data_IF_294418885124
#
_entry.id   IF_294418885124
#
_cell.length_a   1.000
_cell.length_b   1.000
_cell.length_c   1.000
_cell.angle_alpha   90.00
_cell.angle_beta   90.00
_cell.angle_gamma   90.00
#
_symmetry.space_group_name_H-M   'P 1'
#
loop_
_entity.id
_entity.type
_entity.pdbx_description
1 polymer ?
#
# COMPACT_ATOMS: atom_id res chain seq x y z
N UNK A 1 23.85 -8.20 -41.46
CA UNK A 1 22.93 -8.74 -40.84
C UNK A 1 22.72 -7.99 -39.68
N UNK A 2 21.08 -6.97 -39.47
CA UNK A 2 20.87 -5.89 -38.52
C UNK A 2 20.22 -6.95 -37.77
N UNK A 3 20.88 -7.09 -36.84
CA UNK A 3 19.91 -8.20 -35.55
C UNK A 3 19.04 -7.09 -35.03
N UNK A 4 17.69 -7.55 -33.80
CA UNK A 4 17.16 -7.04 -33.22
C UNK A 4 17.42 -5.77 -32.48
N UNK A 5 18.91 -6.67 -31.57
CA UNK A 5 19.46 -5.35 -30.67
C UNK A 5 20.24 -4.20 -31.34
N UNK A 6 19.81 -4.06 -32.79
CA UNK A 6 20.86 -3.16 -33.42
C UNK A 6 19.56 -2.12 -33.38
N UNK A 7 18.29 -2.34 -33.07
CA UNK A 7 16.95 -1.09 -32.85
C UNK A 7 17.84 -0.21 -31.63
N UNK A 8 17.03 0.92 -31.95
CA UNK A 8 16.94 1.87 -31.05
C UNK A 8 16.17 1.42 -29.41
N UNK A 9 16.62 1.76 -28.66
CA UNK A 9 16.10 1.56 -27.03
C UNK A 9 14.05 1.85 -27.20
N UNK A 10 13.65 2.61 -27.78
CA UNK A 10 12.25 2.82 -27.97
C UNK A 10 11.65 2.41 -28.61
N UNK A 11 12.29 1.39 -29.67
CA UNK A 11 11.35 0.50 -30.94
C UNK A 11 11.33 -0.44 -30.49
N UNK A 12 12.53 -1.36 -29.33
CA UNK A 12 12.57 -2.12 -28.71
C UNK A 12 11.57 -2.49 -27.74
N UNK A 13 11.06 -1.49 -26.94
CA UNK A 13 10.31 -0.78 -25.69
C UNK A 13 8.80 -0.96 -26.59
N UNK A 14 8.39 -0.60 -27.74
CA UNK A 14 7.01 -0.47 -28.33
C UNK A 14 7.41 -2.40 -28.56
N UNK A 15 7.86 -2.59 -29.18
CA UNK A 15 7.99 -4.35 -29.59
C UNK A 15 7.49 -5.20 -28.60
N UNK A 16 8.14 -4.83 -26.81
CA UNK A 16 8.31 -5.75 -25.97
C UNK A 16 6.62 -5.12 -25.37
N UNK A 17 6.33 -3.78 -25.49
CA UNK A 17 4.80 -3.48 -25.25
C UNK A 17 3.30 -3.88 -25.64
N UNK A 18 3.81 -4.31 -26.83
CA UNK A 18 2.81 -5.41 -27.75
C UNK A 18 2.82 -6.80 -27.67
N UNK A 19 3.46 -7.12 -26.44
CA UNK A 19 3.54 -8.50 -26.33
C UNK A 19 3.16 -8.73 -24.77
N UNK A 20 1.66 -9.69 -25.52
CA UNK A 20 1.26 -9.75 -24.17
C UNK A 20 1.54 -10.00 -22.98
N UNK A 21 1.11 -9.57 -21.76
CA UNK A 21 1.95 -9.86 -20.09
C UNK A 21 2.15 -11.44 -20.53
N UNK A 22 1.16 -12.03 -20.26
CA UNK A 22 0.88 -13.89 -20.45
C UNK A 22 2.35 -14.40 -20.82
N UNK A 23 2.67 -13.96 -21.98
CA UNK A 23 4.29 -14.28 -22.82
C UNK A 23 5.65 -13.37 -22.38
N UNK A 24 5.26 -12.76 -21.65
CA UNK A 24 6.71 -11.50 -21.20
C UNK A 24 7.53 -12.60 -20.73
N UNK A 25 7.42 -13.54 -20.09
CA UNK A 25 8.28 -14.73 -19.02
C UNK A 25 8.85 -15.38 -20.17
N UNK A 26 8.49 -15.53 -21.16
CA UNK A 26 9.17 -16.20 -22.26
C UNK A 26 10.29 -15.72 -22.62
N UNK A 27 9.52 -13.94 -23.56
CA UNK A 27 10.33 -12.87 -23.74
C UNK A 27 11.36 -12.98 -22.73
N UNK A 28 11.50 -12.66 -21.62
CA UNK A 28 12.72 -12.33 -21.17
C UNK A 28 13.67 -13.43 -20.78
N UNK A 29 13.59 -14.66 -21.56
CA UNK A 29 14.36 -16.25 -21.58
C UNK A 29 14.58 -15.76 -22.93
N UNK A 30 14.81 -14.96 -23.98
CA UNK A 30 14.83 -14.96 -25.42
C UNK A 30 16.68 -14.18 -25.54
N UNK A 31 16.72 -13.27 -24.14
CA UNK A 31 17.76 -12.08 -24.31
C UNK A 31 17.80 -11.58 -23.43
N UNK A 32 18.68 -11.11 -22.82
CA UNK A 32 18.90 -10.64 -21.61
C UNK A 32 18.71 -9.33 -21.52
N UNK A 33 19.05 -8.13 -23.02
CA UNK A 33 19.09 -7.16 -22.87
C UNK A 33 17.33 -6.55 -22.78
N UNK A 34 16.60 -7.76 -23.28
CA UNK A 34 15.36 -7.97 -23.19
C UNK A 34 14.49 -7.62 -21.35
N UNK A 35 15.09 -8.57 -21.42
CA UNK A 35 14.75 -9.50 -19.36
C UNK A 35 15.04 -7.92 -19.17
N UNK A 36 16.46 -7.19 -19.38
CA UNK A 36 16.86 -5.67 -18.55
C UNK A 36 15.75 -4.69 -19.15
N UNK A 37 15.34 -4.66 -20.57
CA UNK A 37 14.59 -3.70 -21.13
C UNK A 37 12.81 -4.11 -20.31
N UNK A 38 12.28 -4.96 -19.96
CA UNK A 38 11.30 -5.11 -19.46
C UNK A 38 11.58 -4.73 -17.85
N UNK A 39 12.18 -4.59 -17.25
CA UNK A 39 12.79 -4.44 -16.25
C UNK A 39 12.94 -2.81 -15.86
N UNK A 40 12.55 -1.97 -16.78
CA UNK A 40 13.07 -1.08 -17.14
C UNK A 40 11.87 -0.13 -16.31
N UNK A 41 12.14 0.94 -16.33
CA UNK A 41 11.11 2.21 -15.39
C UNK A 41 10.10 2.92 -16.44
N UNK A 42 10.39 3.29 -17.72
CA UNK A 42 10.02 3.65 -18.85
C UNK A 42 9.05 2.25 -19.13
N UNK A 43 9.36 1.07 -19.86
CA UNK A 43 8.14 -0.25 -19.68
C UNK A 43 7.27 -0.94 -18.61
N UNK A 44 7.47 -0.52 -17.69
CA UNK A 44 6.75 -0.74 -16.42
C UNK A 44 5.34 0.28 -16.85
N UNK A 45 6.08 1.94 -17.07
CA UNK A 45 4.96 2.73 -17.40
C UNK A 45 4.29 2.77 -18.33
N UNK A 46 4.65 2.22 -19.13
CA UNK A 46 3.75 2.12 -20.81
C UNK A 46 2.54 0.82 -20.32
N UNK A 47 3.15 0.13 -19.75
CA UNK A 47 2.51 -1.67 -19.30
C UNK A 47 1.32 -0.96 -18.27
N UNK A 48 1.50 -0.05 -17.87
CA UNK A 48 0.14 0.27 -16.77
C UNK A 48 -0.81 1.56 -17.10
N UNK A 49 0.17 1.87 -17.84
CA UNK A 49 -1.66 3.46 -18.77
C UNK A 49 -2.09 2.33 -19.69
N UNK A 50 -2.10 0.84 -19.63
CA UNK A 50 -3.21 0.47 -20.64
C UNK A 50 -4.77 0.06 -19.84
N UNK A 51 -5.11 1.12 -19.11
CA UNK A 51 -6.21 0.51 -18.60
C UNK A 51 -7.60 1.07 -19.29
N UNK A 52 -8.24 -0.05 -19.98
CA UNK A 52 -9.37 0.27 -20.70
C UNK A 52 -10.28 0.70 -19.33
N UNK A 53 -11.26 2.07 -19.40
CA UNK A 53 -11.45 2.59 -18.27
C UNK A 53 -12.71 1.71 -18.28
N UNK A 54 -12.96 0.68 -18.65
CA UNK A 54 -14.10 -0.37 -18.17
C UNK A 54 -13.70 -1.21 -17.23
N UNK A 55 -12.65 -1.69 -17.74
CA UNK A 55 -11.97 -3.15 -16.91
C UNK A 55 -11.09 -2.32 -15.92
N UNK A 56 -11.21 -3.18 -14.83
CA UNK A 56 -9.93 -3.04 -13.17
C UNK A 56 -9.88 -4.46 -12.83
N UNK A 57 -8.45 -4.45 -12.84
CA UNK A 57 -7.89 -6.05 -11.98
C UNK A 57 -7.54 -5.17 -10.76
N UNK A 58 -7.85 -5.90 -9.67
CA UNK A 58 -8.10 -5.50 -8.39
C UNK A 58 -7.23 -6.73 -7.80
N UNK A 59 -6.69 -6.78 -6.95
CA UNK A 59 -6.20 -7.70 -5.54
C UNK A 59 -6.98 -7.20 -4.07
N UNK A 60 -7.80 -8.17 -4.36
CA UNK A 60 -8.69 -8.10 -3.00
C UNK A 60 -8.27 -9.10 -1.72
N UNK A 61 -8.01 -8.84 -0.51
CA UNK A 61 -8.11 -10.06 0.61
C UNK A 61 -9.12 -10.03 0.98
N UNK A 62 -9.60 -11.48 0.92
CA UNK A 62 -10.48 -12.01 1.70
C UNK A 62 -10.89 -12.95 2.65
N UNK A 63 -10.63 -13.40 3.83
CA UNK A 63 -10.50 -14.41 4.29
C UNK A 63 -8.93 -15.14 4.47
N UNK A 64 -8.57 -13.97 5.00
CA UNK A 64 -6.96 -14.36 4.89
C UNK A 64 -6.22 -14.74 3.52
N UNK A 65 -6.72 -14.24 2.55
CA UNK A 65 -6.25 -14.79 0.86
C UNK A 65 -6.70 -13.77 0.26
N UNK A 66 -5.40 -13.80 -0.84
CA UNK A 66 -5.29 -12.94 -2.08
C UNK A 66 -6.13 -13.16 -2.93
N UNK A 67 -7.15 -12.54 -3.51
CA UNK A 67 -7.84 -13.11 -5.06
C UNK A 67 -7.97 -11.64 -5.94
N UNK A 68 -7.28 -12.48 -7.26
CA UNK A 68 -7.39 -11.52 -8.39
C UNK A 68 -8.61 -11.64 -8.31
N UNK A 69 -9.40 -9.83 -9.18
CA UNK A 69 -10.75 -10.03 -9.22
C UNK A 69 -10.91 -8.70 -10.50
N UNK A 70 -11.60 -9.18 -11.52
CA UNK A 70 -11.74 -8.18 -12.22
C UNK A 70 -13.21 -7.82 -12.33
N UNK A 71 -13.27 -6.15 -12.15
CA UNK A 71 -14.00 -5.42 -11.58
C UNK A 71 -14.66 -4.46 -13.48
N UNK A 72 -15.67 -5.11 -13.58
CA UNK A 72 -15.93 -4.11 -14.92
C UNK A 72 -17.15 -2.78 -14.59
N UNK A 73 -16.89 -1.94 -14.50
CA UNK A 73 -17.96 -0.59 -14.38
C UNK A 73 -18.73 -0.63 -15.74
N UNK A 74 -20.18 -0.62 -15.62
CA UNK A 74 -20.95 -0.46 -16.39
C UNK A 74 -22.07 1.00 -16.24
N UNK A 75 -22.01 1.73 -17.13
CA UNK A 75 -23.11 2.86 -16.77
C UNK A 75 -24.63 2.67 -16.20
N UNK A 76 -24.89 3.03 -15.42
CA UNK A 76 -26.34 2.84 -14.88
C UNK A 76 -26.91 1.10 -14.45
N UNK A 77 -25.73 0.56 -14.23
CA UNK A 77 -25.89 -0.73 -14.17
C UNK A 77 -25.01 -1.46 -12.70
N UNK A 78 -25.25 -2.52 -12.03
CA UNK A 78 -24.16 -2.91 -10.84
C UNK A 78 -22.96 -3.33 -11.42
N UNK A 79 -22.20 -2.90 -10.70
CA UNK A 79 -20.76 -3.70 -10.58
C UNK A 79 -20.30 -4.91 -11.12
N UNK A 80 -19.87 -5.62 -12.16
CA UNK A 80 -19.77 -6.82 -12.59
C UNK A 80 -18.21 -7.08 -11.84
N UNK A 81 -18.42 -8.51 -10.75
CA UNK A 81 -17.39 -8.54 -10.26
C UNK A 81 -16.70 -10.35 -10.23
N UNK A 82 -15.60 -10.44 -11.22
CA UNK A 82 -15.41 -11.82 -11.73
C UNK A 82 -14.10 -12.06 -11.28
N UNK A 83 -13.88 -13.19 -9.89
CA UNK A 83 -12.95 -14.10 -9.79
C UNK A 83 -12.49 -14.75 -10.90
N UNK A 84 -10.96 -14.48 -10.78
CA UNK A 84 -9.80 -14.99 -11.40
C UNK A 84 -9.21 -16.13 -11.25
N UNK A 85 -8.44 -15.87 -9.61
CA UNK A 85 -8.60 -16.78 -8.67
C UNK A 85 -7.68 -16.11 -7.75
N UNK A 86 -7.45 -17.35 -6.87
CA UNK A 86 -6.92 -16.93 -5.48
C UNK A 86 -4.68 -17.37 -5.85
N UNK A 87 -4.24 -16.09 -5.41
CA UNK A 87 -2.97 -16.09 -5.51
C UNK A 87 -2.27 -16.16 -4.82
N UNK A 88 -2.35 -16.52 -3.46
CA UNK A 88 -1.75 -17.06 -2.09
C UNK A 88 -2.75 -18.73 -2.19
N UNK A 89 -1.68 -19.66 -2.02
CA UNK A 89 -1.96 -21.13 -1.66
C UNK A 89 -1.60 -21.68 -0.36
N UNK A 90 -0.60 -21.42 0.48
CA UNK A 90 -0.91 -21.66 1.65
C UNK A 90 -0.47 -20.92 3.00
N UNK A 91 -0.23 -19.84 2.65
CA UNK A 91 0.44 -18.61 3.43
C UNK A 91 -1.23 -17.70 3.52
N UNK A 92 -1.79 -17.45 4.75
CA UNK A 92 -2.48 -16.73 5.11
C UNK A 92 -2.18 -15.26 5.22
N UNK A 93 -3.05 -14.23 4.93
CA UNK A 93 -2.27 -13.01 5.18
C UNK A 93 -3.05 -12.04 5.90
N UNK A 94 -2.68 -11.40 6.65
CA UNK A 94 -4.01 -10.51 7.81
C UNK A 94 -4.17 -9.20 7.29
N UNK A 95 -2.68 -8.32 6.67
CA UNK A 95 -3.07 -7.65 5.72
C UNK A 95 -2.41 -7.31 5.00
N UNK A 96 -2.83 -6.34 3.78
CA UNK A 96 -1.93 -6.46 2.65
C UNK A 96 -2.24 -4.78 1.80
N UNK A 97 -0.88 -4.04 1.70
CA UNK A 97 -0.32 -2.83 1.27
C UNK A 97 0.30 -2.55 -0.12
N UNK A 98 -0.74 -2.07 -0.85
CA UNK A 98 -0.04 -2.02 -2.22
C UNK A 98 0.92 -0.88 -2.21
N UNK A 99 1.91 -0.33 -3.29
CA UNK A 99 3.07 0.47 -3.70
C UNK A 99 3.75 0.29 -4.77
N UNK A 100 3.03 0.90 -5.97
CA UNK A 100 3.99 1.02 -7.19
C UNK A 100 3.79 -0.44 -8.06
N UNK A 101 3.02 -1.23 -7.71
CA UNK A 101 2.84 -2.68 -8.19
C UNK A 101 3.88 -3.65 -7.38
N UNK A 102 4.53 -3.12 -6.47
CA UNK A 102 4.88 -4.15 -4.96
C UNK A 102 3.41 -4.50 -4.13
N UNK A 103 3.18 -5.47 -3.64
CA UNK A 103 2.29 -5.62 -2.42
C UNK A 103 3.20 -6.29 -1.28
N UNK A 104 3.17 -5.55 -0.48
CA UNK A 104 3.72 -5.74 1.27
C UNK A 104 2.31 -6.93 1.32
N UNK A 105 2.65 -7.90 2.12
CA UNK A 105 2.17 -8.50 2.85
C UNK A 105 2.13 -9.53 4.69
N UNK A 106 1.29 -8.97 5.13
CA UNK A 106 1.75 -9.22 6.48
C UNK A 106 0.82 -10.36 6.86
N UNK A 107 1.76 -11.30 7.64
CA UNK A 107 1.26 -13.19 7.62
C UNK A 107 0.27 -13.23 9.05
N UNK A 108 -0.46 -14.13 8.53
CA UNK A 108 -1.80 -14.23 10.11
C UNK A 108 -1.17 -15.05 10.82
N UNK A 109 -0.26 -15.88 10.26
CA UNK A 109 0.53 -17.36 11.21
C UNK A 109 1.71 -17.43 11.57
N UNK A 110 2.26 -15.77 10.97
CA UNK A 110 3.96 -15.90 11.38
C UNK A 110 3.96 -14.28 11.69
N UNK A 111 4.43 -13.94 12.97
CA UNK A 111 4.57 -11.99 13.09
C UNK A 111 5.57 -12.06 13.21
N UNK A 112 6.92 -12.53 12.68
CA UNK A 112 8.02 -12.53 12.59
C UNK A 112 8.57 -11.51 11.80
N UNK A 113 8.04 -11.69 10.58
CA UNK A 113 8.42 -11.11 9.13
C UNK A 113 7.15 -10.78 8.13
N UNK A 114 7.22 -10.18 7.08
CA UNK A 114 6.76 -9.73 6.56
C UNK A 114 7.09 -10.27 5.31
N UNK A 115 6.01 -10.50 3.82
CA UNK A 115 6.20 -11.06 2.39
C UNK A 115 6.44 -9.36 1.74
N UNK A 116 7.42 -8.99 0.59
CA UNK A 116 7.02 -8.34 -0.11
C UNK A 116 6.72 -9.33 -1.49
N UNK A 117 5.99 -8.51 -2.09
CA UNK A 117 6.10 -9.73 -3.91
C UNK A 117 5.58 -8.46 -4.89
N UNK A 118 6.20 -9.17 -5.41
CA UNK A 118 6.66 -8.04 -6.98
C UNK A 118 5.51 -9.52 -8.11
N UNK A 119 4.22 -8.51 -8.01
CA UNK A 119 3.78 -9.85 -9.05
C UNK A 119 4.00 -9.89 -10.52
N UNK A 120 3.95 -8.96 -11.03
CA UNK A 120 4.50 -8.78 -12.12
C UNK A 120 5.76 -9.25 -12.45
N UNK A 121 7.19 -9.44 -11.67
CA UNK A 121 7.93 -10.71 -11.99
C UNK A 121 8.05 -11.63 -11.17
N UNK A 122 6.84 -12.00 -10.70
CA UNK A 122 6.57 -13.39 -9.33
C UNK A 122 7.75 -13.62 -8.85
N UNK A 123 8.58 -12.08 -8.34
CA UNK A 123 9.18 -12.42 -7.23
C UNK A 123 8.78 -12.05 -5.81
N UNK A 124 9.18 -11.98 -4.80
CA UNK A 124 9.29 -11.99 -3.11
C UNK A 124 9.98 -12.47 -2.67
N UNK A 125 10.58 -11.71 -1.60
CA UNK A 125 11.18 -10.83 -0.45
C UNK A 125 11.01 -11.49 0.70
N UNK A 126 11.33 -11.97 1.40
CA UNK A 126 10.92 -12.09 3.07
C UNK A 126 11.71 -10.74 4.02
N UNK A 127 11.31 -9.98 4.80
CA UNK A 127 11.64 -9.19 5.72
C UNK A 127 11.70 -9.78 7.15
N UNK A 128 12.70 -9.87 8.13
CA UNK A 128 12.74 -10.26 8.90
C UNK A 128 12.81 -9.24 9.92
N UNK A 129 11.25 -8.88 10.87
CA UNK A 129 11.74 -8.20 12.16
C UNK A 129 12.22 -7.89 12.68
N UNK A 130 13.02 -6.79 13.43
CA UNK A 130 13.82 -6.88 14.43
C UNK A 130 13.44 -7.41 15.94
N UNK A 131 12.12 -7.15 16.04
CA UNK A 131 11.50 -7.06 17.00
C UNK A 131 10.57 -7.96 17.03
N UNK A 132 10.26 -9.45 17.72
CA UNK A 132 8.76 -9.86 17.67
C UNK A 132 8.25 -9.92 18.97
N UNK A 133 7.09 -9.26 18.85
CA UNK A 133 6.25 -9.10 20.18
C UNK A 133 5.45 -9.87 20.51
N UNK A 134 5.67 -11.51 21.74
CA UNK A 134 5.12 -12.64 21.50
C UNK A 134 3.19 -11.66 22.09
N UNK A 135 3.43 -10.66 22.27
CA UNK A 135 2.41 -10.09 23.37
C UNK A 135 1.16 -10.52 22.49
N UNK A 136 0.31 -11.43 22.58
CA UNK A 136 -1.35 -12.16 22.19
C UNK A 136 -2.02 -11.33 21.04
N UNK A 137 -1.58 -10.21 20.43
CA UNK A 137 -2.21 -9.69 19.29
C UNK A 137 -1.36 -9.34 18.40
N UNK A 138 -1.32 -9.53 16.93
CA UNK A 138 -1.09 -8.83 15.74
C UNK A 138 -1.23 -7.50 14.94
N UNK A 139 -2.93 -7.17 16.01
CA UNK A 139 -3.49 -5.78 15.45
C UNK A 139 -3.14 -4.53 16.25
N UNK A 140 -1.35 -4.90 16.38
CA UNK A 140 -1.07 -3.64 17.31
C UNK A 140 0.37 -2.70 16.62
N UNK A 141 0.49 -3.61 15.12
CA UNK A 141 1.78 -2.93 14.39
C UNK A 141 0.88 -2.52 12.84
N UNK A 142 0.85 -0.84 12.97
CA UNK A 142 0.85 -0.40 11.73
C UNK A 142 1.82 -0.57 10.54
N UNK A 143 1.66 -0.84 9.58
CA UNK A 143 2.43 -0.77 8.01
C UNK A 143 2.66 0.03 6.80
N UNK A 144 3.48 0.67 6.13
CA UNK A 144 3.58 1.54 5.46
C UNK A 144 4.57 0.55 4.35
N UNK A 145 4.22 0.59 2.67
CA UNK A 145 5.59 0.75 1.74
C UNK A 145 5.49 2.34 1.16
N UNK A 146 6.66 2.36 1.04
CA UNK A 146 6.95 3.73 0.06
C UNK A 146 7.79 3.98 -0.84
N UNK A 147 8.14 4.61 -0.94
CA UNK A 147 9.52 4.84 -1.75
C UNK A 147 10.51 6.06 -1.94
N UNK A 148 11.61 6.66 -2.41
CA UNK A 148 12.29 7.99 -2.19
C UNK A 148 12.44 7.56 -4.08
N UNK A 149 12.14 8.58 -4.72
CA UNK A 149 12.49 8.85 -6.12
C UNK A 149 14.04 9.20 -6.75
N UNK A 150 15.16 8.25 -6.75
CA UNK A 150 16.25 8.51 -7.29
C UNK A 150 16.33 9.20 -8.76
N UNK A 151 15.39 9.55 -9.15
CA UNK A 151 15.12 9.51 -10.66
C UNK A 151 15.57 8.51 -11.69
N UNK A 152 16.58 7.73 -11.22
CA UNK A 152 16.62 6.16 -12.49
C UNK A 152 15.90 5.25 -11.82
N UNK A 153 15.87 5.09 -10.26
CA UNK A 153 15.15 4.14 -9.51
C UNK A 153 14.61 4.56 -8.41
N UNK A 154 13.53 3.60 -7.87
CA UNK A 154 12.84 3.92 -6.57
C UNK A 154 13.86 3.63 -5.66
N UNK A 155 13.98 3.89 -4.88
CA UNK A 155 14.69 3.42 -3.51
C UNK A 155 13.45 2.91 -1.92
N UNK A 156 12.82 1.56 -2.30
CA UNK A 156 11.88 1.53 -1.55
C UNK A 156 12.61 1.10 -0.05
N UNK A 157 10.82 2.17 0.76
CA UNK A 157 11.66 1.65 2.34
C UNK A 157 10.00 1.22 2.89
N UNK A 158 10.22 0.57 3.85
CA UNK A 158 8.90 -0.14 4.62
C UNK A 158 8.73 0.06 5.98
N UNK A 159 7.98 0.91 6.44
CA UNK A 159 7.27 1.47 7.82
C UNK A 159 6.80 0.41 8.77
N UNK A 160 7.00 0.24 9.63
CA UNK A 160 6.52 -0.59 10.87
C UNK A 160 6.09 0.23 11.98
N UNK A 161 5.30 0.31 12.53
CA UNK A 161 5.10 1.19 14.15
C UNK A 161 3.91 0.69 14.60
N UNK A 162 4.37 1.30 16.30
CA UNK A 162 3.66 1.12 16.53
C UNK A 162 2.74 2.70 17.62
N UNK A 163 1.35 2.92 17.55
CA UNK A 163 1.24 4.26 17.81
C UNK A 163 0.34 4.72 19.21
N UNK A 164 -0.28 3.18 19.11
CA UNK A 164 -1.60 2.84 20.34
C UNK A 164 -1.21 1.84 21.25
N UNK A 165 -0.30 1.64 21.50
CA UNK A 165 -0.21 0.69 22.96
C UNK A 165 -0.27 1.03 24.92
N UNK A 166 -1.33 0.67 24.93
CA UNK A 166 -1.30 1.41 26.42
C UNK A 166 -1.11 -0.30 27.04
N UNK A 167 0.11 -0.30 27.82
CA UNK A 167 0.44 -1.40 29.13
C UNK A 167 -0.80 -1.07 29.79
N UNK A 168 -1.17 -2.42 30.12
CA UNK A 168 -2.22 -2.34 31.24
C UNK A 168 -1.77 -2.49 32.63
N UNK A 169 -0.54 -2.65 32.79
CA UNK A 169 -0.05 -3.07 34.09
C UNK A 169 0.41 -1.51 34.85
N UNK A 170 1.03 -0.87 33.63
CA UNK A 170 1.77 0.40 33.70
C UNK A 170 1.06 1.28 33.78
N UNK A 171 0.16 1.76 32.61
CA UNK A 171 -0.52 2.15 32.17
C UNK A 171 -0.14 3.32 31.09
N UNK A 172 1.26 3.37 30.66
CA UNK A 172 2.53 3.82 30.26
C UNK A 172 1.83 3.52 28.35
N UNK A 173 1.62 4.53 27.85
CA UNK A 173 1.99 4.90 26.34
C UNK A 173 2.96 4.30 26.03
N UNK A 174 3.27 3.41 25.01
CA UNK A 174 4.34 2.78 24.12
C UNK A 174 3.80 3.41 22.90
N UNK A 175 5.50 4.20 22.26
CA UNK A 175 5.31 4.28 21.02
C UNK A 175 6.28 3.84 20.41
N UNK A 176 6.69 2.96 19.47
CA UNK A 176 7.57 3.15 18.47
C UNK A 176 7.47 2.95 16.74
N UNK A 177 8.72 3.08 16.15
CA UNK A 177 8.65 4.08 14.75
C UNK A 177 10.28 2.97 14.12
N UNK A 178 9.73 2.46 13.27
CA UNK A 178 10.90 1.43 12.67
C UNK A 178 10.99 1.54 10.96
N UNK A 179 12.06 1.52 10.39
CA UNK A 179 12.09 1.87 9.05
C UNK A 179 13.00 1.03 8.50
N UNK A 180 12.23 -0.07 7.55
CA UNK A 180 13.80 -0.61 6.63
C UNK A 180 13.67 -0.62 5.22
N UNK A 181 15.05 -0.16 4.93
CA UNK A 181 15.39 0.36 3.97
C UNK A 181 16.02 -0.91 3.35
N UNK A 182 15.50 -0.77 1.72
CA UNK A 182 15.46 -1.93 0.68
C UNK A 182 16.93 -2.39 -0.19
N UNK A 183 17.60 -1.40 -0.39
CA UNK A 183 18.96 -1.42 -0.67
C UNK A 183 19.94 -1.48 -0.22
N UNK A 184 20.06 -1.12 1.21
CA UNK A 184 20.58 -1.46 2.26
C UNK A 184 20.25 -2.68 3.13
N UNK A 185 19.39 -3.01 2.89
CA UNK A 185 18.66 -4.14 3.57
C UNK A 185 18.72 -4.08 5.27
N UNK A 186 18.80 -2.90 5.50
CA UNK A 186 19.02 -2.71 7.39
C UNK A 186 18.11 -2.22 7.46
N UNK A 187 17.34 -2.41 9.07
CA UNK A 187 16.60 -1.64 9.82
C UNK A 187 17.03 -0.10 10.70
N UNK A 188 16.12 0.68 10.25
CA UNK A 188 16.87 2.11 11.68
C UNK A 188 15.60 2.21 12.22
N UNK A 189 15.78 2.50 13.31
CA UNK A 189 14.46 2.87 14.51
C UNK A 189 14.77 4.71 14.33
N UNK A 190 13.44 5.12 14.48
CA UNK A 190 12.94 6.73 13.94
C UNK A 190 12.69 6.90 15.74
N UNK A 191 13.13 8.59 15.84
CA UNK A 191 12.95 8.94 17.07
C UNK A 191 11.86 9.71 16.81
N UNK A 192 10.48 9.43 17.21
CA UNK A 192 9.96 10.19 16.85
C UNK A 192 8.46 10.44 17.80
N UNK A 193 8.24 11.78 18.17
CA UNK A 193 7.51 12.00 19.75
C UNK A 193 6.09 12.41 18.99
N UNK A 194 5.34 11.57 18.53
CA UNK A 194 3.77 12.24 18.22
C UNK A 194 3.06 13.17 18.40
N UNK A 195 2.38 14.15 18.21
CA UNK A 195 1.57 14.77 18.94
C UNK A 195 0.18 14.33 18.53
N UNK A 196 -0.35 13.31 17.52
CA UNK A 196 -1.05 12.89 16.64
C UNK A 196 -1.16 11.84 17.27
N UNK A 197 -2.16 10.72 16.67
CA UNK A 197 -2.55 9.00 16.92
C UNK A 197 -3.06 8.93 15.13
N UNK A 198 -2.38 7.50 15.40
CA UNK A 198 -3.14 6.81 14.57
C UNK A 198 -3.11 5.50 14.93
N UNK A 199 -4.85 5.37 14.15
CA UNK A 199 -5.39 3.94 15.35
C UNK A 199 -4.84 2.64 14.13
N UNK A 200 -4.50 1.57 15.00
CA UNK A 200 -3.67 0.69 14.70
C UNK A 200 -4.79 -0.25 13.31
N UNK A 201 -5.95 -0.51 13.45
CA UNK A 201 -6.82 -0.99 12.44
C UNK A 201 -7.09 -0.55 11.12
N UNK A 202 -6.66 1.25 11.25
CA UNK A 202 -6.67 1.33 9.66
C UNK A 202 -5.58 1.31 8.58
N UNK A 203 -5.72 1.15 7.39
CA UNK A 203 -4.58 0.60 6.68
C UNK A 203 -4.63 2.01 6.11
N UNK A 204 -3.01 2.31 5.97
CA UNK A 204 -2.95 3.50 5.19
C UNK A 204 -2.71 3.25 3.65
N UNK A 205 -2.76 4.67 2.87
CA UNK A 205 -3.13 4.81 1.39
C UNK A 205 -2.16 5.30 0.95
N UNK A 206 -1.45 4.84 -0.06
CA UNK A 206 -0.50 4.89 -0.99
C UNK A 206 -0.51 6.30 -1.92
N UNK A 207 0.51 7.21 -1.96
CA UNK A 207 -0.14 8.46 -2.63
C UNK A 207 1.22 9.04 -3.12
N UNK A 208 1.53 9.05 -4.26
CA UNK A 208 2.59 9.72 -4.72
C UNK A 208 4.45 9.35 -4.31
N UNK A 209 4.16 8.06 -3.40
CA UNK A 209 5.89 7.80 -3.00
C UNK A 209 5.17 7.56 -1.24
N UNK A 210 4.36 8.58 -1.16
CA UNK A 210 4.20 8.60 0.35
C UNK A 210 2.95 7.90 0.93
N UNK A 211 2.80 7.76 2.26
CA UNK A 211 1.40 7.05 2.73
C UNK A 211 0.64 8.32 3.95
N UNK A 212 -0.59 8.21 3.51
CA UNK A 212 -0.96 8.79 4.45
C UNK A 212 -2.65 7.97 5.31
N UNK A 213 -2.60 8.46 6.55
CA UNK A 213 -3.73 8.54 7.51
C UNK A 213 -4.51 8.87 7.59
N UNK A 214 -6.03 8.47 8.41
CA UNK A 214 -6.87 9.23 9.41
C UNK A 214 -6.01 9.40 10.44
N UNK A 215 -6.17 10.32 10.95
CA UNK A 215 -5.24 10.40 12.07
C UNK A 215 -6.02 11.27 13.40
N UNK A 216 -5.93 11.73 14.48
CA UNK A 216 -6.59 12.32 15.31
C UNK A 216 -5.25 13.34 16.26
N UNK A 217 -5.68 14.42 17.02
CA UNK A 217 -4.50 14.65 17.97
C UNK A 217 -4.75 13.98 19.15
N UNK A 218 -3.46 13.73 19.69
CA UNK A 218 -2.77 13.20 20.97
C UNK A 218 -3.23 13.98 22.38
N UNK A 219 -4.19 13.70 22.26
CA UNK A 219 -4.94 14.37 23.83
C UNK A 219 -5.23 13.34 24.74
N UNK A 220 -4.51 13.46 26.03
CA UNK A 220 -4.09 12.53 27.01
C UNK A 220 -5.49 11.59 28.30
N UNK A 221 -6.96 12.02 27.31
CA UNK A 221 -7.67 11.78 28.51
C UNK A 221 -9.36 10.80 27.95
N UNK A 222 -9.21 11.08 26.41
CA UNK A 222 -10.49 9.94 26.09
C UNK A 222 -10.08 9.04 25.29
N UNK A 223 -11.13 7.88 25.50
CA UNK A 223 -10.53 6.33 24.96
C UNK A 223 -11.49 6.36 23.50
N UNK A 224 -12.18 7.54 22.59
CA UNK A 224 -12.73 7.73 21.97
C UNK A 224 -12.74 9.00 21.13
N UNK A 225 -11.40 8.88 20.27
CA UNK A 225 -11.21 10.01 19.54
C UNK A 225 -11.35 10.01 18.54
N UNK A 226 -11.52 10.65 17.51
CA UNK A 226 -12.35 11.05 16.47
C UNK A 226 -10.92 11.43 15.25
N UNK A 227 -11.35 10.64 14.17
CA UNK A 227 -10.49 10.59 13.18
C UNK A 227 -10.56 12.19 12.32
N UNK A 228 -10.11 13.08 12.70
CA UNK A 228 -10.55 14.50 12.55
C UNK A 228 -9.44 15.31 11.61
N UNK A 229 -8.39 14.53 11.37
CA UNK A 229 -7.11 14.85 10.72
C UNK A 229 -6.51 13.64 9.59
N UNK A 230 -5.65 14.01 8.85
CA UNK A 230 -5.08 13.51 7.77
C UNK A 230 -3.88 13.61 8.01
N UNK A 231 -2.51 12.24 8.69
CA UNK A 231 -1.41 12.76 8.17
C UNK A 231 -0.56 11.60 7.34
N UNK A 232 0.96 12.61 6.98
CA UNK A 232 1.71 11.81 5.76
C UNK A 232 2.89 11.52 6.41
N UNK A 233 2.73 10.26 6.15
CA UNK A 233 4.48 9.97 6.28
C UNK A 233 5.00 10.03 4.67
N UNK A 234 6.36 11.39 5.00
CA UNK A 234 6.98 11.26 3.82
C UNK A 234 8.48 10.07 3.73
N UNK A 235 8.39 9.16 3.26
CA UNK A 235 10.10 8.70 3.09
C UNK A 235 11.11 8.49 2.23
N UNK A 236 11.51 10.00 1.67
CA UNK A 236 12.57 11.02 1.18
C UNK A 236 13.21 10.99 2.53
N UNK A 237 11.77 12.09 3.25
CA UNK A 237 12.27 12.66 4.29
C UNK A 237 12.70 12.00 5.85
N UNK A 238 11.77 10.62 5.65
CA UNK A 238 11.64 9.87 6.77
C UNK A 238 10.88 10.33 7.72
N UNK A 239 9.89 11.33 7.62
CA UNK A 239 9.64 11.97 8.75
C UNK A 239 7.96 12.09 8.49
N UNK A 240 7.00 12.08 9.40
CA UNK A 240 6.14 13.05 9.33
C UNK A 240 5.57 14.18 9.33
N UNK A 241 5.16 14.59 8.23
CA UNK A 241 3.97 15.87 8.08
C UNK A 241 3.35 16.60 8.97
N UNK A 242 3.14 17.62 8.47
CA UNK A 242 1.78 18.07 9.39
C UNK A 242 0.23 17.54 9.37
N UNK A 243 -0.33 17.51 10.50
CA UNK A 243 -1.35 17.23 10.96
C UNK A 243 -2.23 18.02 9.88
N UNK A 244 -3.24 17.28 9.02
CA UNK A 244 -3.97 17.78 8.19
C UNK A 244 -5.50 17.73 8.76
N UNK A 245 -6.43 19.34 8.98
CA UNK A 245 -7.41 18.57 9.69
C UNK A 245 -8.38 18.61 8.34
N UNK A 246 -9.42 17.19 8.56
CA UNK A 246 -10.24 17.04 7.45
C UNK A 246 -11.69 18.07 6.86
N UNK A 247 -12.18 18.06 6.37
CA UNK A 247 -13.36 19.13 5.65
C UNK A 247 -15.11 18.99 6.41
N UNK A 248 -14.74 17.98 7.81
CA UNK A 248 -16.02 17.79 8.32
C UNK A 248 -15.88 17.04 9.85
N UNK A 249 -16.27 17.28 10.41
CA UNK A 249 -16.41 16.84 11.95
C UNK A 249 -16.76 15.44 12.24
N UNK A 250 -16.62 14.32 12.20
CA UNK A 250 -17.00 13.12 12.99
C UNK A 250 -17.32 13.02 13.69
N UNK A 251 -18.81 12.10 13.81
CA UNK A 251 -19.50 11.56 15.12
C UNK A 251 -18.90 10.38 15.70
N UNK A 252 -18.84 10.13 17.31
CA UNK A 252 -18.42 9.06 18.08
C UNK A 252 -18.49 7.72 17.37
N UNK A 253 -19.68 7.42 16.64
CA UNK A 253 -19.66 6.18 15.92
C UNK A 253 -19.47 6.27 14.16
N UNK A 254 -19.28 7.20 13.81
CA UNK A 254 -18.59 7.30 12.47
C UNK A 254 -17.33 6.54 12.23
N UNK A 255 -17.07 6.22 10.56
CA UNK A 255 -15.80 5.44 10.21
C UNK A 255 -15.07 6.75 9.14
N UNK A 256 -14.08 7.09 9.26
CA UNK A 256 -13.01 7.58 8.55
C UNK A 256 -12.19 6.64 7.03
N UNK A 257 -12.63 6.49 6.12
CA UNK A 257 -11.88 5.94 5.25
C UNK A 257 -10.81 6.72 4.24
N UNK A 258 -9.53 6.63 3.94
CA UNK A 258 -8.73 7.04 2.69
C UNK A 258 -9.05 5.75 1.72
N UNK A 259 -9.22 6.70 0.38
CA UNK A 259 -8.46 6.23 -0.77
C UNK A 259 -7.68 7.03 -1.51
N UNK A 260 -7.83 6.31 -2.29
CA UNK A 260 -6.75 6.90 -3.82
C UNK A 260 -7.02 7.17 -4.97
N UNK A 261 -7.71 8.44 -5.53
CA UNK A 261 -8.41 8.14 -7.10
C UNK A 261 -7.09 8.52 -7.65
N UNK A 262 -7.13 7.53 -9.02
CA UNK A 262 -6.18 7.76 -10.52
C UNK A 262 -4.79 7.76 -9.52
N UNK A 263 -4.53 7.43 -8.87
CA UNK A 263 -2.58 7.21 -8.21
C UNK A 263 -2.38 9.24 -8.22
N UNK A 264 -3.36 10.38 -8.15
CA UNK A 264 -3.07 11.77 -8.52
C UNK A 264 -4.01 12.25 -6.91
N UNK A 265 -4.92 11.30 -6.79
CA UNK A 265 -5.72 12.47 -5.78
C UNK A 265 -6.46 11.58 -4.10
N UNK A 266 -6.68 12.53 -3.32
CA UNK A 266 -6.69 11.46 -2.17
C UNK A 266 -8.44 11.71 -1.98
N UNK A 267 -8.77 10.99 -1.54
CA UNK A 267 -10.37 10.47 -1.08
C UNK A 267 -10.64 10.42 0.16
N UNK A 268 -11.45 10.64 0.57
CA UNK A 268 -12.00 10.56 2.37
C UNK A 268 -13.45 10.21 2.09
N UNK A 269 -13.89 8.88 2.63
CA UNK A 269 -15.07 8.77 2.86
C UNK A 269 -15.52 8.72 4.60
N UNK A 270 -16.65 9.60 4.77
CA UNK A 270 -17.13 9.29 6.13
C UNK A 270 -18.27 8.63 6.12
N UNK A 271 -18.28 8.06 6.91
CA UNK A 271 -19.77 6.53 6.93
C UNK A 271 -20.23 7.08 8.56
N UNK A 272 -21.38 7.11 8.34
CA UNK A 272 -22.42 7.42 9.61
C UNK A 272 -22.67 6.13 10.30
N UNK A 273 -22.46 5.94 10.94
CA UNK A 273 -23.07 4.61 12.12
C UNK A 273 -24.62 4.89 12.91
N UNK A 274 -24.95 5.71 12.80
CA UNK A 274 -26.14 6.11 13.70
C UNK A 274 -27.59 5.29 13.18
N UNK A 275 -28.45 5.11 14.05
CA UNK A 275 -29.76 4.11 13.72
C UNK A 275 -30.91 5.21 12.65
N UNK A 276 -30.41 4.70 11.45
CA UNK A 276 -31.34 5.35 10.44
C UNK A 276 -30.38 4.93 8.68
N UNK A 277 -31.12 5.17 7.71
CA UNK A 277 -30.22 4.82 6.64
C UNK A 277 -28.94 5.29 6.65
N UNK A 278 -27.81 4.25 6.41
CA UNK A 278 -26.34 4.12 5.86
C UNK A 278 -26.06 5.87 4.91
N UNK A 279 -25.73 6.73 5.73
CA UNK A 279 -25.55 7.70 5.20
C UNK A 279 -24.01 8.10 5.43
N UNK A 280 -23.35 8.71 3.68
CA UNK A 280 -22.23 8.75 3.58
C UNK A 280 -21.57 9.86 2.52
N UNK A 281 -20.46 10.44 3.13
CA UNK A 281 -20.24 11.77 2.12
C UNK A 281 -18.91 11.50 1.57
N UNK A 282 -18.59 11.96 0.78
CA UNK A 282 -16.73 11.91 0.43
C UNK A 282 -16.76 13.07 -0.28
N UNK A 283 -15.37 13.07 -0.17
CA UNK A 283 -14.44 14.37 -0.80
C UNK A 283 -13.40 13.99 -1.19
N UNK A 284 -13.12 14.81 -2.54
CA UNK A 284 -11.59 13.64 -3.29
C UNK A 284 -11.15 15.75 -2.93
N UNK A 285 -9.37 15.44 -3.26
CA UNK A 285 -8.33 16.65 -2.77
C UNK A 285 -8.75 17.36 -4.22
N UNK A 286 -8.52 18.42 -4.41
CA UNK A 286 -8.68 19.58 -6.12
C UNK A 286 -7.72 19.40 -6.61
#
# INVERSE_FOLDING_TARGET
MTKISDLPINLVEEILYRVPVKNMREVRLTCKDWDTLSKSRSFSKMHSAVRREVESMMIVLMDFNLYLTKVVLSDNEDPIIEYKGKLNKQIKISQAFHCDGLLLCVLEDDDTKAIVWNPYWGQTRSIEFRFSHRTYRRERFSYALGYEDKGSCRSYKFLRFIDQYVDYATREQFVWYEIYDFDSSSWKTLDITPHWRILCKQPGVFLKGNTYWPASQRNYTEEDVLDDHIICFNFPSESFGHLLRLPFDAGHHDYVTLSCVREEKLAVLLTHNEAGPMEFEIWITT
#
